data_IF_815179868826
#
_entry.id   IF_815179868826
#
_cell.length_a   1.000
_cell.length_b   1.000
_cell.length_c   1.000
_cell.angle_alpha   90.00
_cell.angle_beta   90.00
_cell.angle_gamma   90.00
#
_symmetry.space_group_name_H-M   'P 1'
#
loop_
_entity.id
_entity.type
_entity.pdbx_description
1 polymer ?
#
# COMPACT_ATOMS: atom_id res chain seq x y z
N UNK A 1 -4.94 43.04 -21.08
CA UNK A 1 -6.09 42.99 -19.99
C UNK A 1 -6.71 41.51 -19.50
N UNK A 2 -6.40 40.84 -18.70
CA UNK A 2 -6.78 39.35 -18.61
C UNK A 2 -8.79 39.64 -18.18
N UNK A 3 -9.38 39.11 -19.33
CA UNK A 3 -10.64 38.69 -18.88
C UNK A 3 -10.53 37.12 -18.43
N UNK A 4 -10.87 36.82 -17.27
CA UNK A 4 -11.50 35.68 -16.55
C UNK A 4 -12.35 35.14 -17.40
N UNK A 5 -12.57 34.27 -18.33
CA UNK A 5 -13.69 34.06 -18.79
C UNK A 5 -14.85 33.00 -17.95
N UNK A 6 -15.81 34.25 -17.00
CA UNK A 6 -16.94 33.44 -15.94
C UNK A 6 -17.94 33.40 -17.69
N UNK A 7 -17.92 31.77 -18.22
CA UNK A 7 -18.43 31.64 -18.47
C UNK A 7 -18.09 29.74 -18.66
N UNK A 8 -19.45 29.02 -18.51
CA UNK A 8 -19.24 27.13 -18.47
C UNK A 8 -17.86 27.18 -19.72
N UNK A 9 -17.32 26.69 -19.51
CA UNK A 9 -16.49 26.12 -20.89
C UNK A 9 -16.24 24.98 -20.97
N UNK A 10 -17.20 25.01 -22.57
CA UNK A 10 -18.10 23.89 -23.11
C UNK A 10 -16.64 23.35 -23.77
N UNK A 11 -16.07 21.85 -23.16
CA UNK A 11 -15.07 21.31 -23.67
C UNK A 11 -14.91 20.76 -24.85
N UNK A 12 -16.97 20.83 -25.32
CA UNK A 12 -17.40 20.44 -26.78
C UNK A 12 -17.00 21.56 -27.85
N UNK A 13 -17.05 22.79 -27.15
CA UNK A 13 -16.18 24.18 -28.36
C UNK A 13 -14.64 24.10 -28.71
N UNK A 14 -14.14 23.11 -27.87
CA UNK A 14 -12.57 23.07 -28.18
C UNK A 14 -12.01 21.99 -29.52
N UNK A 15 -12.89 21.19 -29.47
CA UNK A 15 -12.80 20.11 -30.74
C UNK A 15 -12.87 20.41 -31.86
N UNK A 16 -11.86 20.52 -32.61
CA UNK A 16 -11.96 21.15 -33.87
C UNK A 16 -12.66 20.66 -34.63
N UNK A 17 -13.74 21.02 -35.74
CA UNK A 17 -14.60 20.53 -36.77
C UNK A 17 -13.66 19.79 -37.58
N UNK A 18 -14.73 18.92 -37.70
CA UNK A 18 -14.74 17.37 -37.95
C UNK A 18 -14.14 17.74 -39.66
N UNK A 19 -14.50 18.23 -40.18
CA UNK A 19 -13.72 18.89 -41.48
C UNK A 19 -12.15 18.95 -41.75
N UNK A 20 -11.74 19.13 -40.24
CA UNK A 20 -10.13 19.75 -40.61
C UNK A 20 -9.08 18.48 -40.53
N UNK A 21 -8.25 18.47 -41.26
CA UNK A 21 -7.10 17.22 -41.53
C UNK A 21 -6.30 17.38 -40.01
N UNK A 22 -6.64 16.32 -39.19
CA UNK A 22 -5.45 16.76 -37.78
C UNK A 22 -4.09 16.38 -38.77
N UNK A 23 -3.23 17.83 -38.27
CA UNK A 23 -2.39 17.53 -38.73
C UNK A 23 -1.07 17.12 -37.15
N UNK A 24 -0.14 16.31 -37.06
CA UNK A 24 1.03 16.29 -36.20
C UNK A 24 1.03 18.13 -35.14
N UNK A 25 1.18 18.55 -36.19
CA UNK A 25 1.30 20.20 -35.53
C UNK A 25 -0.12 20.78 -34.61
N UNK A 26 -1.35 20.04 -35.47
CA UNK A 26 -2.10 20.84 -35.11
C UNK A 26 -2.88 19.96 -33.43
N UNK A 27 -1.90 18.67 -33.19
CA UNK A 27 -2.13 17.75 -32.32
C UNK A 27 -1.58 18.40 -31.51
N UNK A 28 -0.47 19.07 -31.38
CA UNK A 28 0.53 19.20 -30.48
C UNK A 28 -0.21 20.53 -29.62
N UNK A 29 -0.47 21.69 -30.65
CA UNK A 29 -1.05 22.87 -29.89
C UNK A 29 -2.57 22.39 -29.38
N UNK A 30 -3.20 21.41 -29.49
CA UNK A 30 -4.66 21.44 -29.19
C UNK A 30 -3.74 20.53 -28.13
N UNK A 31 -3.12 19.69 -27.59
CA UNK A 31 -2.88 18.82 -26.16
C UNK A 31 -2.22 20.06 -25.41
N UNK A 32 -1.39 21.37 -25.87
CA UNK A 32 -0.39 21.87 -25.05
C UNK A 32 -1.75 23.13 -24.28
N UNK A 33 -2.72 23.32 -25.26
CA UNK A 33 -3.52 24.16 -24.89
C UNK A 33 -4.35 23.39 -23.82
N UNK A 34 -4.77 22.14 -24.34
CA UNK A 34 -5.52 21.28 -23.65
C UNK A 34 -4.82 21.26 -22.21
N UNK A 35 -3.92 20.63 -21.57
CA UNK A 35 -3.41 20.86 -20.86
C UNK A 35 -3.30 21.84 -19.68
N UNK A 36 -2.71 23.44 -20.44
CA UNK A 36 -2.94 24.61 -19.61
C UNK A 36 -4.34 25.00 -19.14
N UNK A 37 -5.16 24.58 -20.15
CA UNK A 37 -6.94 24.61 -19.13
C UNK A 37 -6.88 23.31 -18.32
N UNK A 38 -6.22 22.55 -18.52
CA UNK A 38 -6.42 21.32 -16.83
C UNK A 38 -5.91 22.16 -15.65
N UNK A 39 -4.46 22.44 -15.97
CA UNK A 39 -3.67 22.93 -15.09
C UNK A 39 -4.26 24.46 -14.04
N UNK A 40 -5.19 24.76 -14.97
CA UNK A 40 -5.98 26.21 -14.56
C UNK A 40 -7.50 26.30 -14.08
N UNK A 41 -7.73 25.18 -13.99
CA UNK A 41 -9.17 24.55 -14.12
C UNK A 41 -9.27 24.35 -12.55
N UNK A 42 -10.08 24.36 -11.53
CA UNK A 42 -10.61 23.55 -10.28
C UNK A 42 -10.93 22.46 -10.32
N UNK A 43 -10.61 21.33 -9.43
CA UNK A 43 -10.95 19.57 -9.61
C UNK A 43 -11.90 19.45 -9.72
N UNK A 44 -12.97 20.16 -8.67
CA UNK A 44 -14.56 20.34 -8.96
C UNK A 44 -14.74 19.79 -10.07
N UNK A 45 -14.40 21.34 -10.95
CA UNK A 45 -14.88 21.24 -12.55
C UNK A 45 -14.02 20.31 -13.45
N UNK A 46 -13.09 20.09 -13.11
CA UNK A 46 -12.33 18.96 -13.96
C UNK A 46 -12.93 17.84 -14.02
N UNK A 47 -13.66 16.88 -12.97
CA UNK A 47 -14.39 15.99 -12.72
C UNK A 47 -15.67 16.68 -13.23
N UNK A 48 -16.47 17.17 -12.73
CA UNK A 48 -17.98 17.19 -13.50
C UNK A 48 -17.92 17.24 -15.11
N UNK A 49 -16.63 17.43 -16.04
CA UNK A 49 -16.28 17.66 -17.78
C UNK A 49 -15.40 16.10 -17.74
N UNK A 50 -15.15 15.56 -16.79
CA UNK A 50 -13.95 14.19 -16.69
C UNK A 50 -14.53 13.59 -18.15
N UNK A 51 -15.21 13.45 -18.63
CA UNK A 51 -15.60 12.53 -19.91
C UNK A 51 -15.19 13.29 -20.97
N UNK A 52 -15.61 14.54 -20.91
CA UNK A 52 -15.90 15.44 -22.19
C UNK A 52 -14.73 15.69 -22.44
N UNK A 53 -13.81 16.01 -21.34
CA UNK A 53 -11.79 16.34 -21.81
C UNK A 53 -11.38 14.97 -22.15
N UNK A 54 -11.66 13.63 -21.87
CA UNK A 54 -10.94 12.45 -22.13
C UNK A 54 -11.61 12.56 -23.48
N UNK A 55 -13.04 12.86 -24.34
CA UNK A 55 -13.50 13.09 -25.64
C UNK A 55 -12.42 13.87 -26.60
N UNK A 56 -12.06 14.97 -25.75
CA UNK A 56 -11.07 15.57 -26.51
C UNK A 56 -9.36 14.90 -27.05
N UNK A 57 -9.08 14.40 -25.69
CA UNK A 57 -8.11 13.42 -26.21
C UNK A 57 -8.39 12.43 -27.05
N UNK A 58 -9.17 11.68 -26.95
CA UNK A 58 -9.90 10.68 -27.89
C UNK A 58 -9.76 11.00 -29.22
N UNK A 59 -10.39 11.98 -29.35
CA UNK A 59 -10.62 12.69 -31.00
C UNK A 59 -9.19 12.92 -31.55
N UNK A 60 -7.75 13.67 -30.81
CA UNK A 60 -6.62 13.53 -31.51
C UNK A 60 -5.99 12.28 -31.28
N UNK A 61 -6.83 11.35 -30.67
CA UNK A 61 -5.80 10.34 -30.31
C UNK A 61 -4.54 10.53 -29.54
N UNK A 62 -4.70 11.01 -29.01
CA UNK A 62 -3.39 11.12 -27.56
C UNK A 62 -3.94 10.31 -26.33
N UNK A 63 -4.44 8.98 -26.37
CA UNK A 63 -4.54 7.96 -25.37
C UNK A 63 -3.64 8.01 -24.12
N UNK A 64 -2.30 8.17 -24.18
CA UNK A 64 -1.80 8.43 -23.06
C UNK A 64 -1.96 9.81 -22.29
N UNK A 65 -2.29 10.74 -23.17
CA UNK A 65 -2.22 12.40 -22.21
C UNK A 65 -3.44 12.12 -21.42
N UNK A 66 -4.76 11.50 -22.57
CA UNK A 66 -6.30 11.01 -21.51
C UNK A 66 -5.78 10.43 -20.24
N UNK A 67 -4.90 9.24 -20.24
CA UNK A 67 -4.73 8.24 -19.04
C UNK A 67 -4.10 9.35 -18.24
N UNK A 68 -2.72 9.73 -18.28
CA UNK A 68 -2.15 10.98 -17.53
C UNK A 68 -3.13 11.64 -16.56
N UNK A 69 -4.07 12.61 -17.59
CA UNK A 69 -4.89 13.38 -16.81
C UNK A 69 -6.24 12.30 -15.75
N UNK A 70 -6.95 11.53 -16.25
CA UNK A 70 -7.19 11.02 -15.28
C UNK A 70 -6.76 10.21 -14.58
N UNK A 71 -5.74 9.98 -14.62
CA UNK A 71 -4.84 9.21 -13.28
C UNK A 71 -4.28 10.47 -12.18
N UNK A 72 -3.90 11.50 -13.00
CA UNK A 72 -2.95 12.59 -11.66
C UNK A 72 -5.09 13.13 -11.09
N UNK A 73 -6.31 13.40 -11.98
CA UNK A 73 -7.60 13.13 -11.39
C UNK A 73 -7.71 12.24 -9.27
N UNK A 74 -7.29 10.78 -10.16
CA UNK A 74 -7.57 9.81 -9.09
C UNK A 74 -6.66 10.22 -7.63
N UNK A 75 -5.25 10.61 -7.99
CA UNK A 75 -4.09 10.96 -7.35
C UNK A 75 -4.82 11.91 -6.35
N UNK A 76 -5.46 13.32 -6.82
CA UNK A 76 -5.64 14.03 -6.27
C UNK A 76 -6.96 14.34 -5.23
N UNK A 77 -7.92 13.79 -6.28
CA UNK A 77 -8.73 12.95 -4.80
C UNK A 77 -8.31 11.96 -4.29
N UNK A 78 -7.41 11.03 -4.36
CA UNK A 78 -7.13 10.03 -3.10
C UNK A 78 -6.17 11.10 -2.27
N UNK A 79 -5.25 11.91 -2.13
CA UNK A 79 -4.78 12.84 -1.35
C UNK A 79 -5.72 13.49 -0.55
N UNK A 80 -6.82 14.01 -1.20
CA UNK A 80 -7.94 14.68 -0.60
C UNK A 80 -8.51 14.24 0.57
N UNK A 81 -8.76 12.89 0.09
CA UNK A 81 -10.08 11.74 0.95
C UNK A 81 -8.84 11.21 2.02
N UNK A 82 -7.67 11.04 1.83
CA UNK A 82 -6.99 10.35 2.66
C UNK A 82 -6.42 11.36 4.06
N UNK A 83 -6.53 12.99 3.66
CA UNK A 83 -6.30 13.58 4.61
C UNK A 83 -7.45 14.04 5.15
N UNK A 84 -9.12 13.99 4.83
CA UNK A 84 -10.00 14.23 5.29
C UNK A 84 -10.20 12.76 5.85
N UNK A 85 -9.95 11.92 6.05
CA UNK A 85 -9.49 10.36 6.99
C UNK A 85 -8.72 10.76 8.28
N UNK A 86 -7.75 11.26 8.13
CA UNK A 86 -6.93 11.56 9.10
C UNK A 86 -7.41 12.64 9.76
N UNK A 87 -7.84 14.10 9.41
CA UNK A 87 -8.43 15.04 10.31
C UNK A 87 -9.34 14.47 10.55
N UNK A 88 -10.59 14.11 10.24
CA UNK A 88 -11.70 13.46 11.08
C UNK A 88 -11.64 12.60 12.28
N UNK A 89 -10.40 11.52 11.81
CA UNK A 89 -10.02 10.56 13.40
C UNK A 89 -11.56 9.55 12.69
N UNK A 90 -11.76 9.61 11.66
CA UNK A 90 -12.82 8.44 11.45
C UNK A 90 -13.08 8.66 10.03
N UNK A 91 -14.34 7.97 9.52
CA UNK A 91 -14.76 7.84 8.09
C UNK A 91 -15.45 9.18 7.80
N UNK A 92 -15.41 10.21 6.93
CA UNK A 92 -16.61 10.65 6.68
C UNK A 92 -17.43 9.92 6.26
N UNK A 93 -19.11 10.72 6.25
CA UNK A 93 -20.49 10.12 5.89
C UNK A 93 -20.39 9.67 4.14
N UNK A 94 -19.76 10.56 3.34
CA UNK A 94 -19.33 10.45 1.99
C UNK A 94 -18.58 9.87 1.35
N UNK A 95 -17.31 9.09 2.50
CA UNK A 95 -16.44 8.82 2.12
C UNK A 95 -16.32 7.58 0.46
N UNK A 96 -17.33 6.83 0.77
CA UNK A 96 -17.58 5.96 -0.02
C UNK A 96 -18.00 6.35 -1.60
N UNK A 97 -18.67 7.37 -1.45
CA UNK A 97 -18.92 8.15 -2.98
C UNK A 97 -17.43 8.57 -3.43
N UNK A 98 -16.89 9.20 -2.78
CA UNK A 98 -15.19 9.48 -3.69
C UNK A 98 -14.26 8.66 -3.24
N UNK A 99 -14.65 7.94 -2.85
CA UNK A 99 -13.53 6.47 -3.01
C UNK A 99 -13.83 5.64 -4.52
N UNK A 100 -15.39 5.85 -4.91
CA UNK A 100 -16.10 5.07 -6.22
C UNK A 100 -15.70 6.15 -6.77
N UNK A 101 -15.40 7.42 -6.90
CA UNK A 101 -14.72 8.72 -7.67
C UNK A 101 -12.98 8.33 -8.68
N UNK A 102 -12.59 7.97 -6.86
CA UNK A 102 -11.11 7.37 -7.61
C UNK A 102 -10.64 6.25 -8.02
N UNK A 103 -11.36 5.14 -7.90
CA UNK A 103 -11.95 4.12 -8.31
C UNK A 103 -11.50 4.18 -9.97
N UNK A 104 -12.72 5.05 -10.60
CA UNK A 104 -13.58 5.43 -11.75
C UNK A 104 -12.36 5.86 -12.45
N UNK A 105 -11.62 7.14 -11.50
CA UNK A 105 -10.47 7.61 -12.54
C UNK A 105 -9.43 6.79 -12.67
N UNK A 106 -8.94 5.86 -11.66
CA UNK A 106 -7.83 5.00 -11.73
C UNK A 106 -8.21 3.99 -12.64
N UNK A 107 -9.39 3.68 -13.00
CA UNK A 107 -9.57 2.08 -13.89
C UNK A 107 -9.88 2.92 -15.47
N UNK A 108 -9.99 3.98 -14.94
CA UNK A 108 -10.28 4.75 -16.81
C UNK A 108 -8.73 4.91 -17.12
N UNK A 109 -7.79 5.49 -16.07
CA UNK A 109 -6.60 5.19 -16.57
C UNK A 109 -5.74 4.25 -17.28
N UNK A 110 -5.91 3.29 -16.72
CA UNK A 110 -5.96 1.72 -16.47
C UNK A 110 -6.26 1.27 -17.72
N UNK A 111 -7.35 1.47 -19.06
CA UNK A 111 -8.27 1.32 -19.67
C UNK A 111 -7.06 1.68 -20.39
N UNK A 112 -6.90 3.31 -20.51
CA UNK A 112 -6.25 4.10 -21.55
C UNK A 112 -4.68 3.58 -21.87
N UNK A 113 -3.85 3.50 -20.34
CA UNK A 113 -2.90 2.94 -20.43
C UNK A 113 -2.82 1.46 -21.77
N UNK A 114 -3.64 0.83 -21.17
CA UNK A 114 -3.52 -0.54 -22.03
C UNK A 114 -3.75 -0.59 -23.09
N UNK A 115 -4.37 0.51 -23.99
CA UNK A 115 -4.24 0.92 -25.27
C UNK A 115 -3.16 1.43 -25.97
N UNK A 116 -2.61 1.74 -25.20
CA UNK A 116 -1.15 2.51 -25.51
C UNK A 116 -0.17 1.24 -25.00
N UNK A 117 -0.56 -0.24 -24.71
CA UNK A 117 0.09 -1.08 -24.56
C UNK A 117 1.85 -0.68 -23.20
N UNK A 118 0.93 0.83 -21.96
CA UNK A 118 1.89 0.85 -21.14
C UNK A 118 1.52 0.53 -19.95
N UNK A 119 2.42 -0.86 -19.66
CA UNK A 119 2.26 -1.66 -18.78
C UNK A 119 2.86 -1.35 -17.16
N UNK A 120 3.76 -0.38 -17.25
CA UNK A 120 4.40 0.51 -15.63
C UNK A 120 2.90 0.94 -15.26
N UNK A 121 2.51 1.96 -16.22
CA UNK A 121 1.27 2.47 -15.31
C UNK A 121 0.02 1.97 -15.26
N UNK A 122 -0.35 0.72 -15.93
CA UNK A 122 -1.47 -0.05 -15.78
C UNK A 122 -1.06 -0.96 -14.63
N UNK A 123 0.04 -1.02 -14.03
CA UNK A 123 0.43 -1.44 -12.85
C UNK A 123 0.04 -0.80 -11.78
N UNK A 124 0.63 0.59 -11.62
CA UNK A 124 0.23 1.46 -10.72
C UNK A 124 -0.95 1.76 -10.76
N UNK A 125 -2.20 2.04 -11.68
CA UNK A 125 -3.37 2.13 -11.50
C UNK A 125 -4.30 0.85 -10.89
N UNK A 126 -3.70 -0.34 -11.19
CA UNK A 126 -4.44 -1.75 -10.33
C UNK A 126 -3.52 -1.32 -9.02
N UNK A 127 -3.11 -0.84 -8.60
CA UNK A 127 -2.34 -0.61 -7.65
C UNK A 127 -3.08 -0.08 -6.83
N UNK A 128 -3.37 1.19 -7.25
CA UNK A 128 -4.40 2.03 -6.32
C UNK A 128 -5.98 2.12 -6.33
N UNK A 129 -6.00 1.16 -7.42
CA UNK A 129 -7.58 0.58 -7.05
C UNK A 129 -7.71 -0.65 -6.02
N UNK A 130 -6.49 -1.47 -6.07
CA UNK A 130 -6.76 -2.35 -4.53
C UNK A 130 -6.86 -1.69 -3.36
N UNK A 131 -5.77 -0.70 -3.57
CA UNK A 131 -5.90 0.13 -1.70
C UNK A 131 -7.16 0.73 -1.34
N UNK A 132 -7.64 1.65 -2.88
CA UNK A 132 -8.78 2.04 -2.64
C UNK A 132 -10.44 1.00 -2.40
N UNK A 133 -10.23 -0.45 -3.07
CA UNK A 133 -11.25 -1.18 -2.82
C UNK A 133 -10.84 -1.62 -1.25
N UNK A 134 -9.72 -1.73 -0.60
CA UNK A 134 -9.42 -2.33 0.32
C UNK A 134 -10.10 -1.59 1.62
N UNK A 135 -9.75 -0.13 1.48
CA UNK A 135 -10.28 0.99 1.96
C UNK A 135 -11.78 1.39 2.42
N UNK A 136 -12.29 0.42 1.37
CA UNK A 136 -13.76 0.24 1.21
C UNK A 136 -14.18 -0.62 1.98
N UNK A 137 -13.89 -1.99 2.00
CA UNK A 137 -13.48 -3.03 3.05
C UNK A 137 -13.31 -3.00 4.08
N UNK A 138 -12.55 -2.65 4.48
CA UNK A 138 -11.86 -1.67 5.79
C UNK A 138 -11.59 -0.25 6.65
N UNK A 139 -13.31 0.21 7.08
CA UNK A 139 -13.66 0.75 7.89
C UNK A 139 -13.11 1.57 9.06
N UNK A 140 -12.23 0.68 9.76
CA UNK A 140 -11.81 0.50 10.76
C UNK A 140 -10.48 0.97 10.68
N UNK A 141 -9.86 0.86 9.52
CA UNK A 141 -8.29 1.43 9.39
C UNK A 141 -7.81 2.35 8.37
N UNK A 142 -7.10 3.33 8.14
CA UNK A 142 -7.09 4.02 6.78
C UNK A 142 -5.89 3.23 6.30
N UNK A 143 -5.98 3.12 4.88
CA UNK A 143 -5.75 1.84 4.12
C UNK A 143 -4.89 3.09 3.08
N UNK A 144 -5.91 3.92 2.53
CA UNK A 144 -5.60 5.00 1.26
C UNK A 144 -4.55 6.12 2.04
N UNK A 145 -3.47 6.37 1.37
CA UNK A 145 -2.40 7.37 1.65
C UNK A 145 -1.31 6.82 2.54
N UNK A 146 -1.47 6.01 3.07
CA UNK A 146 -0.18 5.59 3.74
C UNK A 146 1.55 5.16 3.17
N UNK A 147 1.61 5.91 1.78
CA UNK A 147 2.46 6.01 1.20
C UNK A 147 3.92 4.69 0.69
N UNK A 148 4.83 4.72 0.48
CA UNK A 148 5.71 3.72 0.07
C UNK A 148 6.68 2.93 1.84
N UNK A 149 6.16 3.76 2.77
CA UNK A 149 6.55 3.65 3.95
C UNK A 149 6.18 2.55 4.56
N UNK A 150 6.85 1.12 3.89
CA UNK A 150 7.35 0.03 4.61
C UNK A 150 6.76 -0.30 6.05
N UNK A 151 7.25 0.56 6.73
CA UNK A 151 7.69 0.19 8.43
C UNK A 151 6.16 0.64 8.62
N UNK A 152 5.79 1.93 7.95
CA UNK A 152 4.19 2.25 9.03
C UNK A 152 2.91 1.23 8.09
N UNK A 153 3.17 1.08 6.70
CA UNK A 153 2.33 -0.02 6.04
C UNK A 153 2.41 -1.48 6.94
N UNK A 154 3.60 -2.04 7.24
CA UNK A 154 3.35 -3.06 7.77
C UNK A 154 2.98 -3.30 9.55
N UNK A 155 3.03 -1.92 10.25
CA UNK A 155 2.26 -1.64 11.17
C UNK A 155 0.91 -1.48 11.40
N UNK A 156 0.24 -1.31 10.26
CA UNK A 156 -1.30 -1.38 10.05
C UNK A 156 -1.55 -3.07 10.43
N UNK A 157 -0.81 -4.11 9.67
CA UNK A 157 -1.44 -5.71 10.16
C UNK A 157 -1.29 -5.56 11.86
N UNK A 158 -0.84 -5.03 12.64
CA UNK A 158 -1.26 -4.96 14.09
C UNK A 158 -2.81 -4.48 14.64
N UNK A 159 -3.72 -4.07 13.71
CA UNK A 159 -5.14 -3.64 14.03
C UNK A 159 -6.13 -4.30 13.13
N UNK A 160 -5.84 -5.62 12.29
CA UNK A 160 -6.19 -6.92 11.88
C UNK A 160 -6.55 -7.69 12.87
N UNK A 161 -7.50 -7.73 13.19
CA UNK A 161 -8.08 -8.85 14.32
C UNK A 161 -8.15 -10.25 13.41
N UNK A 162 -8.71 -10.55 12.30
CA UNK A 162 -8.81 -11.88 11.28
C UNK A 162 -7.18 -11.73 10.87
N UNK A 163 -6.98 -12.83 10.35
CA UNK A 163 -5.54 -13.01 9.62
C UNK A 163 -5.96 -13.03 8.35
N UNK A 164 -7.22 -13.61 7.60
CA UNK A 164 -8.02 -13.21 6.13
C UNK A 164 -7.47 -11.68 5.49
N UNK A 165 -7.83 -11.58 6.31
CA UNK A 165 -7.86 -9.16 6.59
C UNK A 165 -6.63 -9.09 6.33
N UNK A 166 -5.61 -9.42 7.51
CA UNK A 166 -4.46 -8.87 7.25
C UNK A 166 -3.75 -9.25 6.41
N UNK A 167 -3.92 -10.73 5.20
CA UNK A 167 -3.14 -11.34 4.44
C UNK A 167 -3.58 -10.93 3.49
N UNK A 168 -4.44 -10.34 3.38
CA UNK A 168 -5.15 -9.72 1.70
C UNK A 168 -4.70 -7.97 2.02
N UNK A 169 -4.58 -7.76 2.63
CA UNK A 169 -3.42 -6.10 2.99
C UNK A 169 -2.15 -6.26 2.82
N UNK A 170 -1.86 -7.50 3.70
CA UNK A 170 -0.52 -7.23 3.29
C UNK A 170 0.16 -8.22 1.67
N UNK A 171 -0.71 -8.98 0.96
CA UNK A 171 -0.40 -9.12 -0.56
C UNK A 171 -0.74 -7.50 -1.19
N UNK A 172 -1.68 -6.79 -0.95
CA UNK A 172 -1.77 -5.59 -1.48
C UNK A 172 -0.61 -4.73 -1.55
N UNK A 173 -0.12 -4.64 -0.43
CA UNK A 173 1.24 -3.50 -0.16
C UNK A 173 2.70 -4.41 -0.49
N UNK A 174 2.54 -5.67 -0.72
CA UNK A 174 3.54 -6.47 -1.31
C UNK A 174 4.77 -6.69 0.05
N UNK A 175 3.63 -7.06 1.18
CA UNK A 175 4.56 -6.64 2.82
C UNK A 175 4.21 -8.39 3.23
N UNK A 176 4.02 -9.16 2.73
CA UNK A 176 3.46 -10.50 2.71
C UNK A 176 4.69 -11.10 3.01
N UNK A 177 6.04 -10.92 3.39
CA UNK A 177 7.18 -11.13 4.06
C UNK A 177 7.12 -11.56 5.34
N UNK A 178 7.70 -13.32 6.04
CA UNK A 178 7.29 -13.60 7.10
C UNK A 178 7.56 -12.89 8.50
N UNK A 179 8.65 -12.00 8.44
CA UNK A 179 9.35 -11.19 9.48
C UNK A 179 8.63 -10.06 9.42
N UNK A 180 7.63 -9.19 8.74
CA UNK A 180 6.72 -8.42 8.47
C UNK A 180 5.52 -8.53 9.89
N UNK A 181 5.28 -9.87 9.97
CA UNK A 181 4.50 -10.49 11.07
C UNK A 181 4.44 -10.40 12.22
N UNK A 182 5.87 -10.31 12.81
CA UNK A 182 6.30 -10.27 14.34
C UNK A 182 5.59 -9.33 15.36
N UNK A 183 5.55 -8.36 14.83
CA UNK A 183 4.50 -7.12 15.85
C UNK A 183 2.75 -7.08 15.46
N UNK A 184 2.51 -8.06 14.48
CA UNK A 184 1.09 -8.31 14.53
C UNK A 184 0.16 -9.68 15.49
N UNK A 185 1.38 -10.96 15.41
CA UNK A 185 1.40 -11.95 16.05
C UNK A 185 1.85 -11.58 17.73
N UNK A 186 2.46 -10.32 17.59
CA UNK A 186 2.71 -10.00 19.48
C UNK A 186 1.15 -9.49 19.25
N UNK A 187 1.03 -8.82 18.55
CA UNK A 187 -0.53 -7.68 19.25
C UNK A 187 -1.50 -8.67 19.02
N UNK A 188 -1.96 -9.41 18.06
CA UNK A 188 -3.02 -9.83 18.24
C UNK A 188 -2.87 -11.84 19.49
N UNK A 189 -1.84 -12.10 19.22
CA UNK A 189 -1.90 -13.62 20.04
C UNK A 189 -1.61 -13.37 21.80
N UNK A 190 -0.58 -12.26 21.88
CA UNK A 190 0.08 -12.26 23.08
C UNK A 190 -0.59 -10.87 23.81
N UNK A 191 -0.99 -9.81 23.18
CA UNK A 191 -1.30 -8.52 23.62
C UNK A 191 -3.51 -8.75 23.73
N UNK A 192 -4.06 -9.53 22.58
CA UNK A 192 -5.35 -9.93 22.17
C UNK A 192 -5.82 -11.23 23.03
N UNK A 193 -4.74 -12.30 22.78
CA UNK A 193 -5.21 -13.51 23.48
C UNK A 193 -5.72 -14.48 22.04
N UNK A 194 -5.40 -14.09 20.61
CA UNK A 194 -6.34 -14.43 19.59
C UNK A 194 -5.14 -15.78 19.10
N UNK A 195 -5.38 -16.68 19.82
CA UNK A 195 -4.38 -17.55 19.18
C UNK A 195 -4.54 -18.02 17.74
N UNK A 196 -6.25 -18.44 17.55
CA UNK A 196 -6.95 -18.91 16.33
C UNK A 196 -5.83 -17.85 15.40
N UNK A 197 -5.63 -16.53 14.97
CA UNK A 197 -4.71 -15.74 14.48
C UNK A 197 -3.41 -16.55 13.70
N UNK A 198 -2.39 -16.91 15.29
CA UNK A 198 -0.93 -17.43 14.57
C UNK A 198 -1.72 -19.01 13.56
N UNK A 199 -2.71 -19.92 14.01
CA UNK A 199 -3.11 -21.03 13.25
C UNK A 199 -3.25 -20.79 12.30
N UNK A 200 -4.21 -19.70 11.35
CA UNK A 200 -4.45 -19.58 10.51
C UNK A 200 -3.45 -18.65 9.81
N UNK A 201 -2.48 -18.26 10.02
CA UNK A 201 -1.02 -17.67 10.06
C UNK A 201 -0.19 -18.50 9.28
N UNK A 202 -0.35 -19.59 10.56
CA UNK A 202 0.70 -20.93 10.05
C UNK A 202 0.21 -21.82 8.76
N UNK A 203 -1.48 -21.78 8.25
CA UNK A 203 -1.39 -22.28 7.29
C UNK A 203 -1.26 -21.84 5.72
N UNK A 204 -0.62 -20.58 5.70
CA UNK A 204 -0.01 -19.96 4.77
C UNK A 204 1.35 -19.51 4.73
N UNK A 205 2.24 -19.69 6.41
CA UNK A 205 3.56 -19.14 6.58
C UNK A 205 3.98 -20.22 7.55
N UNK A 206 5.52 -20.06 7.32
CA UNK A 206 6.73 -21.09 8.16
C UNK A 206 7.23 -19.99 9.06
N UNK A 207 7.17 -20.29 10.36
CA UNK A 207 8.07 -19.57 11.40
C UNK A 207 9.29 -19.79 10.78
N UNK A 208 10.41 -18.66 10.27
CA UNK A 208 11.67 -18.29 10.27
C UNK A 208 12.31 -17.73 11.60
N UNK A 209 13.75 -18.08 11.02
CA UNK A 209 14.60 -17.52 12.27
C UNK A 209 14.19 -15.78 12.88
N UNK A 210 14.03 -15.17 11.94
CA UNK A 210 14.27 -13.93 11.32
C UNK A 210 12.74 -13.46 12.59
N UNK A 211 11.63 -13.77 11.79
CA UNK A 211 10.39 -13.65 12.61
C UNK A 211 10.38 -14.07 14.32
N UNK A 212 11.05 -15.07 14.40
CA UNK A 212 11.36 -15.28 15.89
C UNK A 212 12.17 -14.82 16.83
N UNK A 213 13.50 -14.29 16.24
CA UNK A 213 14.26 -13.26 16.90
C UNK A 213 13.92 -12.14 16.88
N UNK A 214 12.65 -11.65 16.28
CA UNK A 214 12.02 -10.10 16.26
C UNK A 214 10.67 -10.48 17.19
N UNK A 215 10.12 -11.70 17.60
CA UNK A 215 9.54 -11.82 18.47
C UNK A 215 9.97 -11.71 20.08
N UNK A 216 11.13 -12.48 19.94
CA UNK A 216 12.07 -12.76 21.75
C UNK A 216 12.40 -11.01 21.64
N UNK A 217 13.10 -10.53 20.80
CA UNK A 217 13.25 -9.13 21.10
C UNK A 217 12.26 -8.46 21.79
N UNK A 218 10.92 -7.94 21.48
CA UNK A 218 9.87 -7.76 21.54
C UNK A 218 9.42 -8.39 23.45
N UNK A 219 9.93 -9.45 23.43
CA UNK A 219 9.43 -10.24 24.68
C UNK A 219 10.82 -9.13 25.56
N UNK A 220 11.91 -9.36 25.05
CA UNK A 220 12.95 -9.41 26.21
C UNK A 220 12.60 -7.62 26.14
N UNK A 221 12.22 -7.12 25.55
CA UNK A 221 12.13 -5.52 25.79
C UNK A 221 10.65 -5.21 26.50
N UNK A 222 9.80 -5.72 26.80
CA UNK A 222 8.37 -5.86 27.03
C UNK A 222 8.14 -7.35 28.22
N UNK A 223 8.08 -7.03 29.19
CA UNK A 223 8.27 -8.13 30.31
C UNK A 223 6.84 -8.49 30.86
N UNK A 224 5.75 -7.80 29.76
CA UNK A 224 4.09 -7.99 30.41
C UNK A 224 3.88 -8.97 29.53
N UNK A 225 2.51 -9.55 30.33
CA UNK A 225 1.90 -10.90 29.50
C UNK A 225 2.41 -11.86 29.44
N UNK A 226 3.53 -12.47 30.75
CA UNK A 226 4.66 -13.86 30.49
C UNK A 226 4.00 -14.93 30.71
N UNK A 227 2.74 -15.11 31.20
CA UNK A 227 1.63 -16.45 31.14
C UNK A 227 1.38 -16.59 29.33
N UNK A 228 0.77 -15.74 29.06
CA UNK A 228 0.50 -15.60 27.73
C UNK A 228 1.54 -15.80 26.47
N UNK A 229 2.91 -15.15 26.80
CA UNK A 229 4.06 -15.61 26.40
C UNK A 229 4.26 -17.17 26.28
N UNK A 230 4.38 -17.61 27.62
CA UNK A 230 4.19 -19.07 27.34
C UNK A 230 3.31 -20.12 26.52
N UNK A 231 1.97 -19.24 26.85
CA UNK A 231 0.89 -20.01 26.17
C UNK A 231 1.27 -19.84 24.60
N UNK A 232 1.73 -18.62 24.08
CA UNK A 232 1.96 -18.42 22.61
C UNK A 232 3.55 -19.58 21.90
N UNK A 233 4.22 -19.33 22.88
CA UNK A 233 5.02 -20.21 22.48
C UNK A 233 5.28 -21.82 22.64
N UNK A 234 4.00 -22.60 23.52
CA UNK A 234 4.25 -23.57 23.42
C UNK A 234 3.54 -24.34 22.16
N UNK A 235 2.28 -23.16 21.73
CA UNK A 235 1.43 -23.07 20.30
C UNK A 235 2.72 -23.47 19.16
N UNK A 236 3.48 -22.21 18.99
CA UNK A 236 4.95 -22.33 18.54
C UNK A 236 5.53 -23.53 18.45
N UNK A 237 6.01 -24.19 19.12
CA UNK A 237 6.43 -25.41 19.75
C UNK A 237 6.00 -26.42 19.31
N UNK A 238 4.76 -26.26 19.06
CA UNK A 238 3.70 -27.56 18.96
C UNK A 238 3.77 -27.36 16.87
N UNK A 239 3.62 -26.05 16.25
CA UNK A 239 3.72 -25.92 14.99
C UNK A 239 4.42 -26.04 14.35
N UNK A 240 5.83 -25.46 14.54
CA UNK A 240 7.37 -25.79 14.50
C UNK A 240 8.24 -26.14 15.42
N UNK A 241 8.31 -27.41 15.55
CA UNK A 241 9.32 -28.19 15.99
C UNK A 241 10.86 -28.05 16.08
N UNK A 242 10.73 -27.55 14.84
CA UNK A 242 12.02 -27.55 14.46
C UNK A 242 12.94 -26.43 14.62
N UNK A 243 12.13 -25.34 14.60
CA UNK A 243 12.69 -24.38 14.49
C UNK A 243 13.38 -23.43 15.79
N UNK A 244 12.77 -24.85 16.76
CA UNK A 244 12.96 -24.65 18.53
C UNK A 244 13.97 -25.38 18.91
N UNK A 245 14.57 -26.64 18.29
CA UNK A 245 15.55 -27.08 17.90
C UNK A 245 16.82 -26.79 17.58
N UNK A 246 16.58 -25.67 16.87
CA UNK A 246 17.76 -24.68 16.51
C UNK A 246 17.96 -23.91 17.48
N UNK A 247 17.40 -23.34 18.12
CA UNK A 247 17.49 -22.35 19.42
C UNK A 247 18.10 -23.18 20.68
N UNK A 248 18.06 -23.92 20.49
CA UNK A 248 18.61 -25.22 21.83
C UNK A 248 20.36 -25.39 20.75
N UNK A 249 20.62 -25.72 19.85
CA UNK A 249 22.02 -26.20 19.07
C UNK A 249 22.44 -24.79 19.03
N UNK A 250 22.41 -23.66 18.93
CA UNK A 250 22.71 -22.08 19.25
C UNK A 250 23.35 -21.71 20.26
N UNK A 251 22.46 -21.94 21.39
CA UNK A 251 22.75 -21.73 22.93
C UNK A 251 23.51 -22.80 23.09
N UNK A 252 23.70 -23.94 22.97
CA UNK A 252 24.34 -25.18 22.66
C UNK A 252 26.05 -24.65 22.32
N UNK A 253 25.99 -24.11 21.34
CA UNK A 253 27.43 -23.74 20.76
C UNK A 253 27.87 -22.12 20.92
N UNK A 254 26.68 -21.23 22.00
CA UNK A 254 27.26 -19.94 22.62
C UNK A 254 27.88 -20.21 23.69
N UNK A 255 27.35 -21.01 24.38
CA UNK A 255 27.76 -21.88 25.62
C UNK A 255 29.09 -22.11 25.36
N UNK A 256 29.24 -23.53 24.56
CA UNK A 256 30.54 -23.95 24.70
C UNK A 256 31.53 -22.61 24.05
N UNK A 257 31.36 -21.58 22.89
CA UNK A 257 32.34 -20.60 22.48
C UNK A 257 32.65 -19.89 23.70
N UNK A 258 31.31 -19.37 24.67
CA UNK A 258 31.63 -18.74 26.09
C UNK A 258 32.82 -19.82 27.01
N UNK A 259 32.80 -21.24 27.21
CA UNK A 259 32.96 -21.81 27.96
C UNK A 259 34.59 -22.07 27.58
N UNK A 260 34.44 -22.03 26.29
CA UNK A 260 36.26 -22.42 25.33
C UNK A 260 36.89 -21.18 25.67
N UNK A 261 36.29 -19.52 25.95
CA UNK A 261 37.20 -18.09 25.84
C UNK A 261 37.73 -18.86 27.40
N UNK A 262 37.38 -19.17 28.23
CA UNK A 262 38.25 -19.43 29.33
C UNK A 262 39.61 -20.21 29.80
N UNK A 263 39.51 -20.70 28.54
CA UNK A 263 40.39 -22.37 27.61
C UNK A 263 42.11 -21.96 26.97
N UNK A 264 41.94 -20.11 26.98
CA UNK A 264 42.94 -19.91 26.19
C UNK A 264 43.78 -19.12 27.27
N UNK A 265 44.53 -20.13 27.60
CA UNK A 265 45.81 -19.67 29.05
C UNK A 265 47.06 -19.99 27.73
N UNK A 266 47.45 -18.62 27.00
CA UNK A 266 48.43 -18.50 26.43
C UNK A 266 49.79 -19.24 27.54
N UNK A 267 50.24 -20.45 27.58
CA UNK A 267 51.28 -20.62 27.64
C UNK A 267 52.55 -20.09 27.21
N UNK A 268 52.90 -18.97 26.89
CA UNK A 268 54.58 -18.46 26.43
C UNK A 268 55.44 -19.47 27.20
N UNK A 269 56.16 -20.55 26.76
CA UNK A 269 57.55 -20.95 26.97
C UNK A 269 58.43 -20.16 26.60
N UNK A 270 58.88 -19.40 26.46
CA UNK A 270 60.11 -18.79 25.76
C UNK A 270 61.43 -18.84 26.29
N UNK A 271 62.22 -20.05 25.47
CA UNK A 271 62.93 -20.71 25.80
C UNK A 271 64.62 -19.54 25.09
#
# INVERSE_FOLDING_TARGET
SRKVIQGEVSFKQIIPNNDSKLTPVNVIFFTDVMNQVISETPLNTLLYNDSDIIDCFMYVKEFEQAAYFQYSLGEQCLELTSKEIEDNMCFPENVFEKLFVIVKSFSGAMSLFMTVGNSVWTKKCSQHILEVILQIIFDNVQIIGLGNDIFMVSGMLCYFNSFDDANMFAWAYHIDETCKWASALYQQCVVMGNLQYLRDWAECYDMDKKTLGCLEEIKGRSKKFLERWEVFYDLVESLWPFVVSMRYEEKVIVEKVRSSRHKLTFNFNVK
#
